data_IF_274220542909
#
_entry.id   IF_274220542909
#
_cell.length_a   1.000
_cell.length_b   1.000
_cell.length_c   1.000
_cell.angle_alpha   90.00
_cell.angle_beta   90.00
_cell.angle_gamma   90.00
#
_symmetry.space_group_name_H-M   'P 1'
#
loop_
_entity.id
_entity.type
_entity.pdbx_description
1 polymer ?
#
# COMPACT_ATOMS: atom_id res chain seq x y z
N UNK A 1 -11.01 11.89 4.05
CA UNK A 1 -8.82 11.13 3.83
C UNK A 1 -8.43 12.15 3.36
N UNK A 2 -7.32 12.41 3.51
CA UNK A 2 -6.03 12.91 2.69
C UNK A 2 -6.01 12.48 1.32
N UNK A 3 -5.85 13.70 0.77
CA UNK A 3 -5.80 12.76 -1.08
C UNK A 3 -4.73 11.71 -1.59
N UNK A 4 -3.80 11.95 -0.63
CA UNK A 4 -2.73 10.78 -0.23
C UNK A 4 -2.93 9.66 0.27
N UNK A 5 -3.90 9.07 0.31
CA UNK A 5 -4.38 7.84 1.28
C UNK A 5 -5.60 6.75 0.35
N UNK A 6 -4.57 6.02 -0.60
CA UNK A 6 -5.34 4.64 -0.96
C UNK A 6 -6.10 3.93 0.19
N UNK A 7 -7.33 3.78 0.15
CA UNK A 7 -8.19 2.08 0.76
C UNK A 7 -8.14 1.28 0.16
N UNK A 8 -7.50 0.07 0.87
CA UNK A 8 -8.34 -1.50 0.28
C UNK A 8 -8.69 -2.21 1.60
N UNK A 9 -9.01 -3.62 1.45
CA UNK A 9 -9.99 -4.47 2.16
C UNK A 9 -9.38 -5.66 1.52
N UNK A 10 -8.89 -6.66 2.40
CA UNK A 10 -8.96 -7.82 1.98
C UNK A 10 -9.35 -8.73 3.32
N UNK A 11 -9.58 -10.08 2.97
CA UNK A 11 -9.47 -11.46 4.44
C UNK A 11 -8.59 -11.42 4.39
N UNK A 12 -8.33 -11.76 5.97
CA UNK A 12 -7.05 -12.32 6.63
C UNK A 12 -6.97 -13.72 5.57
N UNK A 13 -5.89 -14.17 5.85
CA UNK A 13 -5.34 -15.63 4.87
C UNK A 13 -5.27 -15.26 3.52
N UNK A 14 -6.37 -14.01 2.28
CA UNK A 14 -5.89 -14.06 0.99
C UNK A 14 -4.70 -13.14 1.15
N UNK A 15 -4.80 -13.12 -0.35
CA UNK A 15 -3.36 -12.55 -0.82
C UNK A 15 -4.03 -11.09 -1.53
N UNK A 16 -3.17 -9.59 -0.66
CA UNK A 16 -3.70 -8.83 -1.08
C UNK A 16 -2.88 -8.27 -2.24
N UNK A 17 -3.34 -7.34 -3.64
CA UNK A 17 -2.46 -6.89 -4.59
C UNK A 17 -3.03 -5.63 -4.59
N UNK A 18 -2.13 -4.86 -4.75
CA UNK A 18 -2.37 -3.17 -4.78
C UNK A 18 -1.93 -2.80 -6.19
N UNK A 19 -2.53 -2.25 -6.84
CA UNK A 19 -1.44 -0.98 -8.08
C UNK A 19 -1.49 0.39 -7.19
N UNK A 20 -0.71 0.82 -7.08
CA UNK A 20 -0.04 2.51 -6.53
C UNK A 20 -0.40 2.90 -7.08
N UNK A 21 -1.17 4.45 -7.05
CA UNK A 21 -1.22 5.31 -8.49
C UNK A 21 -0.13 5.33 -9.07
N UNK A 22 -0.53 5.82 -10.34
CA UNK A 22 0.83 6.70 -10.82
C UNK A 22 0.82 8.21 -10.75
N UNK A 23 0.47 8.57 -9.75
CA UNK A 23 0.08 10.01 -9.58
C UNK A 23 -0.02 10.08 -8.32
N UNK A 24 0.30 11.40 -7.62
CA UNK A 24 0.49 11.45 -6.34
C UNK A 24 0.71 13.06 -6.25
N UNK A 25 -0.64 13.77 -5.22
CA UNK A 25 -0.42 15.10 -5.19
C UNK A 25 -0.44 15.90 -6.73
N UNK A 26 -1.31 15.08 -7.98
CA UNK A 26 -0.99 16.00 -8.92
C UNK A 26 0.04 15.78 -9.84
N UNK A 27 1.07 14.89 -9.42
CA UNK A 27 2.95 15.06 -9.76
C UNK A 27 2.41 13.59 -10.37
N UNK A 28 3.17 13.11 -11.46
CA UNK A 28 3.69 11.36 -11.95
C UNK A 28 4.46 10.91 -11.20
N UNK A 29 4.19 9.69 -10.79
CA UNK A 29 5.30 8.76 -10.44
C UNK A 29 5.61 7.14 -10.97
N UNK A 30 6.98 7.65 -10.97
CA UNK A 30 7.64 6.63 -11.64
C UNK A 30 7.69 4.85 -11.40
N UNK A 31 8.53 5.42 -9.76
CA UNK A 31 7.48 3.73 -8.89
C UNK A 31 7.86 5.06 -7.41
N UNK A 32 7.36 3.20 -6.60
CA UNK A 32 7.68 3.66 -4.87
C UNK A 32 8.69 2.62 -4.27
N UNK A 33 9.07 3.42 -3.12
CA UNK A 33 10.10 2.48 -2.39
C UNK A 33 9.13 2.37 -1.15
N UNK A 34 9.43 1.38 -0.85
CA UNK A 34 8.63 0.63 0.73
C UNK A 34 9.51 1.25 2.21
N UNK A 35 8.29 2.28 2.76
CA UNK A 35 9.32 2.51 3.75
C UNK A 35 8.68 1.82 5.26
N UNK A 36 7.25 1.62 5.35
CA UNK A 36 6.74 1.24 6.53
C UNK A 36 5.77 0.11 5.90
N UNK A 37 6.17 -1.00 5.60
CA UNK A 37 5.04 -2.18 4.91
C UNK A 37 5.10 -3.40 5.60
N UNK A 38 4.16 -4.21 5.48
CA UNK A 38 3.96 -5.57 6.38
C UNK A 38 5.70 -6.16 6.13
N UNK A 39 5.85 -7.14 7.00
CA UNK A 39 6.90 -8.49 6.36
C UNK A 39 6.11 -8.99 5.47
N UNK A 40 7.13 -9.60 4.62
CA UNK A 40 6.97 -10.55 3.85
C UNK A 40 5.75 -10.32 2.30
N UNK A 41 6.05 -8.66 2.52
CA UNK A 41 5.72 -7.88 0.98
C UNK A 41 6.32 -8.00 0.08
N UNK A 42 6.03 -7.31 -0.98
CA UNK A 42 6.81 -7.12 -2.21
C UNK A 42 5.87 -6.45 -3.15
N UNK A 43 7.01 -5.24 -3.64
CA UNK A 43 6.94 -4.17 -4.21
C UNK A 43 8.06 -3.86 -5.54
N UNK A 44 6.92 -3.65 -6.26
CA UNK A 44 7.89 -4.29 -7.88
C UNK A 44 7.23 -2.81 -8.93
N UNK A 45 8.00 -1.87 -9.08
CA UNK A 45 7.56 -0.63 -9.40
C UNK A 45 6.59 -0.01 -8.83
N UNK A 46 5.18 -0.36 -8.89
CA UNK A 46 3.70 0.35 -8.88
C UNK A 46 2.78 -0.97 -7.96
N UNK A 47 3.16 -2.11 -8.33
CA UNK A 47 2.90 -3.30 -7.84
C UNK A 47 2.99 -3.64 -6.29
N UNK A 48 2.66 -3.94 -5.53
CA UNK A 48 2.51 -4.40 -3.88
C UNK A 48 1.44 -5.83 -4.07
N UNK A 49 2.51 -6.22 -3.24
CA UNK A 49 1.84 -7.95 -3.47
C UNK A 49 2.01 -8.07 -1.32
N UNK A 50 0.79 -8.58 -1.13
CA UNK A 50 1.05 -8.51 0.62
C UNK A 50 0.46 -10.16 1.17
N UNK A 51 1.51 -11.43 1.45
CA UNK A 51 0.65 -12.49 1.47
C UNK A 51 0.23 -12.26 3.57
N UNK A 52 -1.31 -12.33 3.57
CA UNK A 52 -2.08 -12.22 4.84
C UNK A 52 -1.88 -13.35 5.53
N UNK A 53 -1.99 -13.77 6.92
CA UNK A 53 -2.23 -14.79 7.24
C UNK A 53 -3.59 -14.51 8.44
N UNK A 54 -4.25 -15.66 8.96
CA UNK A 54 -5.46 -15.55 9.66
C UNK A 54 -5.57 -14.66 10.93
N UNK A 55 -4.23 -14.57 11.53
CA UNK A 55 -3.81 -13.84 12.52
C UNK A 55 -3.80 -11.99 12.59
N UNK A 56 -3.40 -11.73 10.84
CA UNK A 56 -3.30 -10.21 10.45
C UNK A 56 -4.25 -9.65 10.58
N UNK A 57 -5.78 -10.16 11.29
CA UNK A 57 -6.82 -9.07 10.84
C UNK A 57 -6.65 -7.85 11.85
N UNK A 58 -7.34 -6.68 11.12
CA UNK A 58 -6.90 -5.72 12.09
C UNK A 58 -7.05 -4.12 10.58
N UNK A 59 -6.53 -3.07 11.10
CA UNK A 59 -6.57 -1.90 10.23
C UNK A 59 -4.89 -1.39 10.31
N UNK A 60 -4.31 -1.26 9.13
CA UNK A 60 -2.94 -1.17 9.02
C UNK A 60 -2.44 0.35 8.20
N UNK A 61 -1.63 0.99 8.74
CA UNK A 61 -1.88 2.23 7.63
C UNK A 61 -0.16 1.78 7.26
N UNK A 62 0.05 1.85 5.82
CA UNK A 62 1.54 1.49 5.14
C UNK A 62 1.70 2.42 4.60
N UNK A 63 3.21 3.08 4.57
CA UNK A 63 3.44 4.07 4.07
C UNK A 63 4.86 3.82 2.48
N UNK A 64 4.71 4.39 1.73
CA UNK A 64 5.59 4.53 0.66
C UNK A 64 6.15 5.86 -0.18
N UNK A 65 7.32 6.02 -0.32
CA UNK A 65 7.98 7.03 -1.02
C UNK A 65 8.19 6.81 -2.04
N UNK A 66 7.23 7.88 -2.94
CA UNK A 66 6.84 8.03 -4.25
C UNK A 66 8.39 8.80 -4.60
N UNK A 67 8.85 7.87 -5.93
CA UNK A 67 10.09 8.32 -7.02
C UNK A 67 9.53 9.16 -8.37
N UNK A 68 9.66 10.36 -8.37
CA UNK A 68 9.38 11.55 -9.23
C UNK A 68 10.54 12.68 -9.83
N UNK A 69 10.25 12.62 -10.90
CA UNK A 69 10.99 13.53 -11.87
C UNK A 69 10.78 15.07 -11.31
N UNK A 70 11.33 15.47 -10.77
CA UNK A 70 11.47 16.84 -10.47
C UNK A 70 10.51 17.91 -9.51
N UNK A 71 9.80 16.94 -9.16
CA UNK A 71 8.78 17.22 -8.00
C UNK A 71 9.62 16.43 -6.65
N UNK A 72 9.42 17.44 -5.25
CA UNK A 72 9.64 17.29 -3.68
C UNK A 72 9.33 15.72 -3.44
N UNK A 73 9.66 14.79 -2.66
CA UNK A 73 9.42 13.32 -2.10
C UNK A 73 8.08 13.74 -1.24
N UNK A 74 7.86 12.75 -1.54
CA UNK A 74 6.32 12.69 -1.29
C UNK A 74 5.81 11.09 -0.34
N UNK A 75 5.30 11.31 0.21
CA UNK A 75 4.42 10.15 1.13
C UNK A 75 3.18 9.45 0.36
N UNK A 76 3.14 8.09 -0.06
CA UNK A 76 1.66 7.65 -0.01
C UNK A 76 1.34 7.14 1.07
N UNK A 77 0.23 7.49 1.80
CA UNK A 77 -0.11 6.49 2.97
C UNK A 77 -1.40 5.26 2.09
N UNK A 78 -1.02 4.50 2.40
CA UNK A 78 -2.19 3.47 2.06
C UNK A 78 -2.67 2.63 3.21
N UNK A 79 -3.93 3.01 3.25
CA UNK A 79 -4.39 1.97 4.82
C UNK A 79 -5.46 1.14 4.37
N UNK A 80 -5.10 -0.06 4.64
CA UNK A 80 -5.72 -1.49 4.54
C UNK A 80 -6.59 -2.13 5.81
N UNK A 81 -7.78 -2.64 5.86
CA UNK A 81 -8.38 -3.21 6.63
C UNK A 81 -8.82 -4.61 6.28
N UNK A 82 -7.70 -5.75 7.68
CA UNK A 82 -8.23 -6.87 6.82
C UNK A 82 -9.11 -7.20 8.09
N UNK A 83 -9.90 -7.72 7.14
CA UNK A 83 -11.25 -8.28 7.95
C UNK A 83 -10.47 -9.83 8.29
N UNK A 84 -11.53 -10.16 9.59
CA UNK A 84 -11.24 -11.41 9.87
C UNK A 84 -11.93 -12.56 8.96
N UNK A 85 -11.25 -13.98 8.89
CA UNK A 85 -11.69 -14.83 7.99
C UNK A 85 -12.95 -15.32 8.91
N UNK A 86 -13.95 -15.33 8.62
CA UNK A 86 -15.37 -16.27 8.99
C UNK A 86 -15.31 -17.92 8.51
N UNK A 87 -14.74 -18.65 9.63
CA UNK A 87 -14.82 -19.90 9.44
C UNK A 87 -16.12 -20.01 9.64
#
# INVERSE_FOLDING_TARGET
MPPDTLASRVRAGRPLILALPDSLGGHPVIRYAALHVPAMSRLEGRSFLWRTFPADAGTYHWRFAAERPAAPPETLVVRVDVLPDRR
#
